data_IF_603949164499
#
_entry.id   IF_603949164499
#
_cell.length_a   1.000
_cell.length_b   1.000
_cell.length_c   1.000
_cell.angle_alpha   90.00
_cell.angle_beta   90.00
_cell.angle_gamma   90.00
#
_symmetry.space_group_name_H-M   'P 1'
#
loop_
_entity.id
_entity.type
_entity.pdbx_description
1 polymer ?
#
# COMPACT_ATOMS: atom_id res chain seq x y z
N UNK A 1 -10.79 -4.97 12.76
CA UNK A 1 -10.17 -5.92 13.46
C UNK A 1 -9.15 -5.02 14.61
N UNK A 2 -8.27 -4.83 14.35
CA UNK A 2 -6.98 -3.90 15.23
C UNK A 2 -7.39 -3.03 15.86
N UNK A 3 -8.66 -1.96 15.92
CA UNK A 3 -8.92 -1.24 16.63
C UNK A 3 -9.84 -1.23 17.59
N UNK A 4 -10.74 -2.87 17.56
CA UNK A 4 -11.50 -3.08 19.02
C UNK A 4 -10.13 -4.15 19.69
N UNK A 5 -9.46 -4.29 19.08
CA UNK A 5 -8.42 -4.73 20.10
C UNK A 5 -7.44 -4.15 20.70
N UNK A 6 -7.43 -2.95 20.58
CA UNK A 6 -7.09 -1.64 21.34
C UNK A 6 -8.18 -0.39 21.60
N UNK A 7 -9.17 -1.33 22.02
CA UNK A 7 -10.33 -0.11 23.33
C UNK A 7 -10.87 0.69 22.49
N UNK A 8 -10.77 0.96 20.80
CA UNK A 8 -11.12 1.72 20.26
C UNK A 8 -12.35 0.80 19.26
N UNK A 9 -13.63 1.87 18.85
CA UNK A 9 -14.92 1.57 17.96
C UNK A 9 -14.28 0.81 16.65
N UNK A 10 -15.14 0.19 15.91
CA UNK A 10 -15.10 -0.59 14.64
C UNK A 10 -14.44 1.07 13.68
N UNK A 11 -13.67 0.92 12.36
CA UNK A 11 -13.47 2.16 11.80
C UNK A 11 -15.03 2.26 10.92
N UNK A 12 -15.40 3.67 10.37
CA UNK A 12 -16.25 3.54 9.40
C UNK A 12 -15.25 4.40 8.24
N UNK A 13 -15.64 3.33 6.79
CA UNK A 13 -15.61 3.77 5.67
C UNK A 13 -15.64 5.42 5.53
N UNK A 14 -14.24 6.26 5.64
CA UNK A 14 -14.87 7.78 4.96
C UNK A 14 -13.63 8.09 4.44
N UNK A 15 -13.92 9.36 3.91
CA UNK A 15 -12.94 10.19 2.60
C UNK A 15 -12.36 9.12 1.80
N UNK A 16 -10.81 9.10 1.53
CA UNK A 16 -10.00 8.42 0.36
C UNK A 16 -10.23 7.12 0.39
N UNK A 17 -10.10 6.70 1.82
CA UNK A 17 -10.82 4.93 1.98
C UNK A 17 -12.12 4.66 1.68
N UNK A 18 -12.98 5.10 1.71
CA UNK A 18 -14.39 4.95 1.28
C UNK A 18 -14.36 4.79 -0.65
N UNK A 19 -13.79 6.12 -1.05
CA UNK A 19 -13.63 6.22 -2.62
C UNK A 19 -13.05 4.89 -2.80
N UNK A 20 -11.92 4.34 -2.32
CA UNK A 20 -11.24 3.06 -3.07
C UNK A 20 -12.19 2.01 -2.69
N UNK A 21 -12.52 1.50 -1.84
CA UNK A 21 -13.35 0.41 -1.35
C UNK A 21 -14.52 0.03 -2.17
N UNK A 22 -14.93 1.47 -2.37
CA UNK A 22 -16.45 1.26 -2.82
C UNK A 22 -16.41 1.41 -4.20
N UNK A 23 -15.20 1.79 -4.92
CA UNK A 23 -14.79 2.19 -6.52
C UNK A 23 -14.12 0.30 -6.52
N UNK A 24 -13.44 -0.22 -5.66
CA UNK A 24 -13.14 -1.75 -6.07
C UNK A 24 -14.54 -2.65 -5.78
N UNK A 25 -15.28 -2.36 -5.14
CA UNK A 25 -16.52 -3.01 -4.57
C UNK A 25 -17.60 -2.96 -6.04
N UNK A 26 -18.11 -2.43 -6.44
CA UNK A 26 -18.39 -1.75 -7.66
C UNK A 26 -17.67 -2.64 -8.64
N UNK A 27 -16.53 -2.81 -9.15
CA UNK A 27 -15.99 -3.34 -10.09
C UNK A 27 -15.68 -4.86 -9.96
N UNK A 28 -16.28 -5.52 -8.52
CA UNK A 28 -16.57 -6.95 -8.42
C UNK A 28 -18.36 -7.32 -8.78
N UNK A 29 -18.92 -6.30 -8.57
CA UNK A 29 -20.13 -6.39 -9.16
C UNK A 29 -20.66 -6.79 -10.52
N UNK A 30 -19.61 -5.69 -11.05
CA UNK A 30 -19.75 -5.66 -12.76
C UNK A 30 -18.75 -7.32 -13.41
N UNK A 31 -17.87 -7.44 -12.50
CA UNK A 31 -16.96 -8.84 -13.09
C UNK A 31 -18.05 -9.97 -12.57
N UNK A 32 -18.89 -10.17 -11.51
CA UNK A 32 -20.17 -10.75 -11.25
C UNK A 32 -20.71 -10.81 -12.22
N UNK A 33 -21.88 -10.08 -12.70
CA UNK A 33 -22.35 -9.90 -13.55
C UNK A 33 -21.91 -11.15 -14.91
N UNK A 34 -20.31 -10.29 -15.34
CA UNK A 34 -20.00 -10.63 -16.29
C UNK A 34 -20.13 -12.52 -16.37
N UNK A 35 -19.04 -12.81 -15.17
CA UNK A 35 -19.14 -14.23 -14.99
C UNK A 35 -20.29 -15.05 -15.39
N UNK A 36 -22.00 -14.45 -14.77
CA UNK A 36 -23.14 -15.03 -14.91
C UNK A 36 -23.25 -14.78 -16.58
N UNK A 37 -23.15 -13.61 -17.65
CA UNK A 37 -23.43 -13.86 -18.66
C UNK A 37 -22.89 -15.03 -19.92
N UNK A 38 -21.52 -15.06 -19.76
CA UNK A 38 -20.63 -15.54 -20.09
C UNK A 38 -20.05 -16.87 -19.81
N UNK A 39 -20.55 -17.36 -18.67
CA UNK A 39 -19.34 -18.31 -18.03
C UNK A 39 -18.31 -18.43 -17.47
N UNK A 40 -17.41 -17.48 -18.12
CA UNK A 40 -15.86 -17.02 -18.06
C UNK A 40 -15.53 -18.39 -18.10
N UNK A 41 -15.27 -19.01 -19.61
CA UNK A 41 -14.69 -19.73 -20.34
C UNK A 41 -13.25 -19.31 -19.50
N UNK A 42 -12.64 -18.99 -19.91
CA UNK A 42 -11.17 -18.55 -19.99
C UNK A 42 -10.69 -18.29 -18.21
N UNK A 43 -11.67 -17.80 -17.62
CA UNK A 43 -11.38 -17.22 -16.29
C UNK A 43 -11.07 -15.94 -16.07
N UNK A 44 -10.97 -15.43 -16.75
CA UNK A 44 -10.10 -14.40 -16.66
C UNK A 44 -11.21 -13.59 -15.69
N UNK A 45 -12.20 -13.32 -15.58
CA UNK A 45 -13.48 -12.52 -14.63
C UNK A 45 -13.15 -13.08 -13.09
N UNK A 46 -13.19 -14.41 -12.95
CA UNK A 46 -12.74 -15.11 -12.08
C UNK A 46 -11.52 -14.81 -11.00
N UNK A 47 -10.29 -14.94 -11.93
CA UNK A 47 -8.85 -14.44 -11.27
C UNK A 47 -8.79 -12.69 -11.32
N UNK A 48 -9.42 -12.09 -12.32
CA UNK A 48 -9.53 -10.51 -11.33
C UNK A 48 -10.36 -10.37 -10.74
N UNK A 49 -11.72 -10.88 -10.19
CA UNK A 49 -12.74 -11.00 -8.76
C UNK A 49 -11.50 -11.54 -7.76
N UNK A 50 -11.10 -11.99 -7.68
CA UNK A 50 -10.02 -13.06 -6.48
C UNK A 50 -8.97 -11.93 -6.39
N UNK A 51 -8.30 -11.61 -7.34
CA UNK A 51 -7.52 -10.22 -7.10
C UNK A 51 -7.84 -9.35 -6.52
N UNK A 52 -8.95 -8.12 -7.21
CA UNK A 52 -9.65 -7.00 -6.82
C UNK A 52 -9.81 -7.51 -4.60
N UNK A 53 -10.69 -8.60 -4.58
CA UNK A 53 -11.10 -9.30 -3.49
C UNK A 53 -9.72 -9.12 -2.43
N UNK A 54 -8.77 -9.67 -2.47
CA UNK A 54 -7.19 -9.73 -2.39
C UNK A 54 -7.23 -7.98 -1.82
N UNK A 55 -7.12 -7.10 -3.27
CA UNK A 55 -6.81 -5.76 -3.36
C UNK A 55 -7.46 -5.21 -1.89
N UNK A 56 -8.94 -5.81 -1.55
CA UNK A 56 -10.10 -4.56 -0.87
C UNK A 56 -9.54 -5.27 0.97
N UNK A 57 -9.36 -6.27 1.20
CA UNK A 57 -8.50 -7.01 2.29
C UNK A 57 -6.88 -6.59 2.72
N UNK A 58 -6.28 -6.11 1.97
CA UNK A 58 -4.65 -5.78 1.72
C UNK A 58 -4.99 -4.05 2.16
N UNK A 59 -5.82 -3.79 1.78
CA UNK A 59 -5.71 -2.20 1.90
C UNK A 59 -6.71 -1.77 3.19
N UNK A 60 -7.45 -2.69 3.39
CA UNK A 60 -8.29 -2.76 5.32
C UNK A 60 -6.42 -2.72 6.02
N UNK A 61 -5.58 -4.43 5.81
CA UNK A 61 -4.72 -4.34 6.65
C UNK A 61 -3.99 -3.13 6.55
N UNK A 62 -3.60 -2.60 5.38
CA UNK A 62 -2.69 -0.95 5.70
C UNK A 62 -3.27 -0.32 6.20
N UNK A 63 -4.68 0.34 6.07
CA UNK A 63 -5.46 1.29 7.35
C UNK A 63 -5.21 0.69 8.77
N UNK A 64 -4.96 -0.84 8.83
CA UNK A 64 -5.11 -0.53 10.45
C UNK A 64 -3.70 -0.61 10.73
N UNK A 65 -2.82 -0.98 10.28
CA UNK A 65 -1.38 -1.16 10.45
C UNK A 65 -0.98 0.22 10.60
N UNK A 66 -1.17 1.06 9.60
CA UNK A 66 -1.17 2.35 10.08
C UNK A 66 -2.03 2.78 11.30
N UNK A 67 -3.11 2.92 11.63
CA UNK A 67 -3.54 3.09 13.15
C UNK A 67 -2.76 2.43 14.06
N UNK A 68 -2.86 1.48 14.07
CA UNK A 68 -1.72 0.79 15.05
C UNK A 68 -0.93 1.33 15.79
N UNK A 69 0.21 1.82 14.06
CA UNK A 69 1.57 2.08 14.35
C UNK A 69 1.21 3.67 15.33
N UNK A 70 0.32 4.29 14.50
CA UNK A 70 -0.30 5.71 15.48
C UNK A 70 -0.34 5.55 16.96
N UNK A 71 -1.07 4.67 16.66
CA UNK A 71 -1.67 4.41 18.65
C UNK A 71 -0.54 4.46 19.35
N UNK A 72 0.18 3.34 19.03
CA UNK A 72 1.46 2.89 20.27
C UNK A 72 2.68 3.89 19.87
N UNK A 73 2.58 4.88 19.19
CA UNK A 73 3.55 6.10 18.59
C UNK A 73 3.11 6.89 20.20
N UNK A 74 1.72 7.38 20.21
CA UNK A 74 1.45 8.18 20.97
C UNK A 74 2.21 7.76 22.59
N UNK A 75 2.36 6.49 23.05
CA UNK A 75 2.79 6.23 24.48
C UNK A 75 4.36 5.83 24.23
N UNK A 76 5.05 6.55 23.11
CA UNK A 76 6.57 6.58 23.40
C UNK A 76 7.21 8.11 23.33
N UNK A 77 6.83 8.62 24.38
CA UNK A 77 7.92 10.04 24.79
C UNK A 77 9.08 10.22 25.12
N UNK A 78 10.01 9.29 25.39
CA UNK A 78 11.61 9.34 25.78
C UNK A 78 11.85 9.66 23.99
N UNK A 79 13.59 10.75 24.35
CA UNK A 79 14.31 10.77 22.85
C UNK A 79 15.37 9.68 22.67
N UNK A 80 15.37 8.83 23.31
CA UNK A 80 16.57 8.12 23.19
C UNK A 80 15.75 6.52 23.47
N UNK A 81 16.31 5.29 23.16
CA UNK A 81 16.04 3.94 23.11
C UNK A 81 16.48 3.84 24.90
N UNK A 82 17.22 4.10 25.34
CA UNK A 82 18.34 4.30 26.62
C UNK A 82 17.24 4.70 27.68
N UNK A 83 16.42 5.81 27.62
CA UNK A 83 15.50 6.87 28.19
C UNK A 83 14.67 6.37 28.54
N UNK A 84 13.40 4.88 27.93
CA UNK A 84 12.75 4.65 27.69
C UNK A 84 12.50 3.29 29.40
N UNK A 85 10.84 3.36 29.94
CA UNK A 85 10.80 2.81 30.59
C UNK A 85 10.71 1.16 29.81
N UNK A 86 10.65 -0.02 30.85
CA UNK A 86 10.06 -1.36 30.30
C UNK A 86 8.95 -1.24 29.43
N UNK A 87 7.99 -0.84 29.69
CA UNK A 87 6.44 -0.48 29.35
C UNK A 87 6.78 0.28 27.84
N UNK A 88 7.33 1.65 27.71
CA UNK A 88 7.48 2.19 26.92
C UNK A 88 8.26 1.39 25.80
N UNK A 89 9.75 0.76 26.11
CA UNK A 89 10.01 -0.25 25.20
C UNK A 89 9.26 -1.11 24.69
N UNK A 90 8.14 -1.77 25.03
CA UNK A 90 7.27 -2.75 25.06
C UNK A 90 5.99 -1.76 23.88
N UNK A 91 6.16 -0.79 23.93
CA UNK A 91 4.90 0.22 23.17
C UNK A 91 5.77 0.38 22.01
N UNK A 92 6.64 0.53 21.94
CA UNK A 92 8.08 1.50 20.66
C UNK A 92 8.15 -0.08 19.92
N UNK A 93 8.48 -1.02 20.60
CA UNK A 93 8.10 -2.36 19.54
C UNK A 93 6.96 -2.80 19.30
N UNK A 94 6.16 -2.68 19.54
CA UNK A 94 4.77 -2.43 18.58
C UNK A 94 4.53 -1.70 17.86
N UNK A 95 4.95 -0.23 17.78
CA UNK A 95 5.06 1.32 16.85
C UNK A 95 5.55 0.12 15.90
N UNK A 96 6.98 0.16 16.23
CA UNK A 96 8.29 -0.69 14.83
C UNK A 96 7.16 -1.56 14.51
N UNK A 97 6.37 -2.75 14.83
CA UNK A 97 6.11 -3.57 14.18
C UNK A 97 5.10 -3.05 12.82
N UNK A 98 3.81 -2.46 13.77
CA UNK A 98 2.53 -1.83 12.43
C UNK A 98 3.37 -1.12 11.55
N UNK A 99 4.22 -0.24 12.02
CA UNK A 99 5.30 0.72 11.06
C UNK A 99 5.69 -0.01 10.21
N UNK A 100 6.84 -1.24 10.21
CA UNK A 100 7.18 -1.97 9.67
C UNK A 100 6.38 -2.41 8.12
N UNK A 101 5.13 -3.23 9.22
CA UNK A 101 4.55 -3.63 8.12
C UNK A 101 3.59 -3.40 7.35
N UNK A 102 3.36 -1.91 7.46
CA UNK A 102 2.40 -0.81 6.84
C UNK A 102 3.57 -0.27 5.91
N UNK A 103 4.38 0.01 5.98
CA UNK A 103 5.38 0.72 4.67
C UNK A 103 5.38 -0.43 3.83
N UNK A 104 5.68 -1.88 4.15
CA UNK A 104 5.87 -2.94 3.20
C UNK A 104 4.47 -2.88 2.47
N UNK A 105 3.75 -3.71 2.99
CA UNK A 105 2.39 -3.17 2.91
C UNK A 105 1.82 -2.13 1.25
N UNK A 106 1.61 -0.77 1.72
CA UNK A 106 1.40 -0.07 0.99
C UNK A 106 2.24 -0.32 -0.44
N UNK A 107 3.73 -1.02 -0.57
CA UNK A 107 4.46 -1.28 -1.98
C UNK A 107 3.88 -2.15 -2.19
N UNK A 108 3.60 -3.04 -1.79
CA UNK A 108 3.11 -4.60 -2.20
C UNK A 108 1.59 -4.47 -3.17
N UNK A 109 0.63 -3.67 -2.14
CA UNK A 109 -0.56 -3.37 -2.75
C UNK A 109 -0.64 -2.34 -4.17
N UNK A 110 0.31 -1.35 -4.17
CA UNK A 110 0.74 -0.60 -5.12
C UNK A 110 1.47 -1.79 -6.51
N UNK A 111 1.81 -2.68 -6.34
CA UNK A 111 2.72 -3.96 -6.86
C UNK A 111 1.59 -4.59 -7.62
N UNK A 112 0.68 -5.15 -6.86
CA UNK A 112 -0.83 -5.57 -6.77
C UNK A 112 -1.87 -5.14 -7.56
N UNK A 113 -2.01 -3.50 -7.84
CA UNK A 113 -2.42 -3.04 -8.45
C UNK A 113 -1.80 -3.00 -10.16
N UNK A 114 -0.54 -3.04 -9.93
CA UNK A 114 0.46 -2.97 -11.32
C UNK A 114 0.02 -3.82 -11.97
N UNK A 115 -0.24 -5.08 -11.42
CA UNK A 115 -0.43 -6.17 -11.56
C UNK A 115 -2.14 -6.52 -12.55
N UNK A 116 -2.71 -5.46 -12.04
CA UNK A 116 -4.15 -5.79 -12.18
C UNK A 116 -4.18 -5.38 -13.61
N UNK A 117 -3.75 -3.33 -13.58
CA UNK A 117 -4.03 -2.61 -14.96
C UNK A 117 -2.94 -3.29 -15.73
N UNK A 118 -1.94 -4.29 -15.66
CA UNK A 118 -1.33 -4.72 -16.59
C UNK A 118 -2.32 -6.29 -17.30
N UNK A 119 -2.87 -6.54 -16.40
CA UNK A 119 -3.72 -7.47 -17.37
C UNK A 119 -4.63 -6.96 -18.21
N UNK A 120 -5.30 -6.27 -17.01
CA UNK A 120 -6.59 -5.67 -17.65
C UNK A 120 -6.83 -4.70 -18.99
N UNK A 121 -5.60 -3.97 -18.99
CA UNK A 121 -5.23 -3.17 -19.94
C UNK A 121 -4.41 -3.73 -21.37
N UNK A 122 -4.21 -5.11 -21.31
CA UNK A 122 -3.04 -6.05 -21.70
C UNK A 122 -1.53 -4.95 -22.14
N UNK A 123 -0.98 -4.27 -21.20
CA UNK A 123 0.24 -3.62 -21.39
C UNK A 123 1.48 -4.32 -21.63
N UNK A 124 1.23 -5.76 -21.52
CA UNK A 124 2.39 -6.04 -21.80
C UNK A 124 3.86 -6.01 -21.09
N UNK A 125 3.63 -5.79 -19.64
CA UNK A 125 4.65 -5.16 -19.07
C UNK A 125 5.75 -6.32 -19.08
N UNK A 126 5.15 -7.48 -18.79
CA UNK A 126 5.89 -9.00 -18.59
C UNK A 126 6.91 -9.27 -19.78
N UNK A 127 6.86 -8.52 -20.59
CA UNK A 127 7.62 -8.85 -21.73
C UNK A 127 9.03 -8.08 -21.98
N UNK A 128 8.89 -6.82 -20.57
CA UNK A 128 9.78 -6.19 -20.44
C UNK A 128 10.64 -6.94 -19.18
N UNK A 129 10.07 -7.17 -18.47
CA UNK A 129 10.62 -7.85 -17.20
C UNK A 129 9.38 -8.41 -16.49
N UNK A 130 10.16 -9.81 -15.95
CA UNK A 130 9.02 -10.95 -15.23
C UNK A 130 8.24 -10.64 -14.21
N UNK A 131 9.21 -10.03 -13.37
CA UNK A 131 8.88 -9.24 -11.81
C UNK A 131 8.90 -7.71 -12.07
N UNK A 132 8.17 -6.80 -12.34
CA UNK A 132 7.96 -5.67 -12.53
C UNK A 132 7.19 -4.92 -11.31
N UNK A 133 7.67 -3.49 -10.94
CA UNK A 133 6.76 -2.72 -9.84
C UNK A 133 5.53 -2.10 -10.62
N UNK A 134 4.35 -1.82 -9.42
CA UNK A 134 3.89 -0.35 -10.47
C UNK A 134 4.29 0.70 -11.03
N UNK A 135 6.01 0.84 -10.57
CA UNK A 135 6.05 2.08 -11.36
C UNK A 135 6.77 1.74 -12.63
N UNK A 136 6.93 0.44 -12.87
CA UNK A 136 7.14 0.34 -14.34
C UNK A 136 5.70 -0.05 -15.25
N UNK A 137 4.76 -0.19 -14.58
CA UNK A 137 3.19 -0.90 -15.22
C UNK A 137 3.15 0.69 -15.80
N UNK A 138 3.33 2.20 -15.04
CA UNK A 138 3.09 3.62 -14.90
C UNK A 138 3.58 4.10 -16.53
N UNK A 139 5.55 3.55 -16.36
CA UNK A 139 5.67 3.79 -17.13
C UNK A 139 5.11 3.66 -19.12
N UNK A 140 4.60 2.19 -18.63
CA UNK A 140 4.08 1.55 -19.79
C UNK A 140 2.67 2.33 -20.15
N UNK A 141 2.18 2.66 -19.20
CA UNK A 141 0.65 3.46 -19.53
C UNK A 141 0.83 4.52 -20.43
N UNK A 142 2.27 5.12 -19.91
CA UNK A 142 2.31 6.31 -21.10
C UNK A 142 2.74 6.24 -21.86
N UNK A 143 3.24 5.25 -22.81
CA UNK A 143 3.03 4.75 -24.03
C UNK A 143 2.29 4.31 -25.30
N UNK A 144 1.08 3.69 -23.96
CA UNK A 144 0.01 3.32 -24.24
C UNK A 144 -1.31 4.60 -24.19
N UNK A 145 -1.33 4.86 -25.48
CA UNK A 145 -2.28 5.87 -26.33
C UNK A 145 -3.95 6.30 -25.87
N UNK A 146 -4.16 4.63 -26.04
CA UNK A 146 -6.20 4.37 -25.31
C UNK A 146 -6.26 4.79 -24.01
N UNK A 147 -5.20 4.66 -23.13
CA UNK A 147 -5.93 4.78 -21.71
C UNK A 147 -4.91 6.14 -21.01
N UNK A 148 -4.59 7.15 -22.12
CA UNK A 148 -3.85 8.01 -21.43
C UNK A 148 -4.60 9.33 -20.57
N UNK A 149 -5.62 9.46 -20.42
CA UNK A 149 -6.18 10.33 -19.52
C UNK A 149 -5.93 9.48 -17.93
N UNK A 150 -5.62 7.85 -17.38
CA UNK A 150 -5.86 7.36 -16.47
C UNK A 150 -4.43 7.14 -16.26
N UNK A 151 -3.23 7.06 -17.66
CA UNK A 151 -1.91 7.48 -17.27
C UNK A 151 -1.70 8.50 -16.60
N UNK A 152 -2.26 9.62 -17.03
CA UNK A 152 -1.74 11.45 -16.55
C UNK A 152 -2.55 11.53 -15.01
N UNK A 153 -3.66 10.66 -14.61
CA UNK A 153 -4.12 10.57 -13.23
C UNK A 153 -2.80 10.03 -12.22
N UNK A 154 -2.77 8.75 -12.96
CA UNK A 154 -1.51 7.81 -12.00
C UNK A 154 -0.55 8.77 -11.78
N UNK A 155 0.08 9.62 -12.97
CA UNK A 155 1.32 10.08 -12.62
C UNK A 155 0.85 11.23 -11.85
N UNK A 156 0.20 12.14 -11.78
CA UNK A 156 0.17 13.17 -11.16
C UNK A 156 0.20 12.84 -9.83
N UNK A 157 -0.93 11.60 -9.62
CA UNK A 157 -1.01 11.08 -7.89
C UNK A 157 0.31 10.57 -7.40
N UNK A 158 1.50 10.26 -8.16
CA UNK A 158 2.31 9.58 -7.79
C UNK A 158 3.61 10.74 -7.72
N UNK A 159 3.14 11.64 -8.35
CA UNK A 159 4.26 12.41 -8.45
C UNK A 159 4.03 13.96 -7.13
N UNK A 160 2.60 13.61 -6.37
CA UNK A 160 1.83 14.36 -5.73
C UNK A 160 2.70 13.80 -4.27
N UNK A 161 2.76 12.65 -3.88
CA UNK A 161 3.26 11.70 -2.99
C UNK A 161 4.90 11.68 -2.87
N UNK A 162 5.76 12.34 -3.60
CA UNK A 162 7.05 11.76 -4.05
C UNK A 162 7.70 12.06 -2.98
N UNK A 163 8.18 12.72 -2.20
CA UNK A 163 8.63 12.66 -1.11
C UNK A 163 8.42 11.93 -0.12
N UNK A 164 6.90 11.68 0.36
CA UNK A 164 6.76 10.68 1.72
C UNK A 164 7.27 9.09 1.09
N UNK A 165 6.66 9.13 -0.45
CA UNK A 165 7.01 7.51 -0.66
C UNK A 165 8.32 7.56 -0.97
N UNK A 166 9.18 7.99 -1.38
CA UNK A 166 10.56 7.92 -1.19
C UNK A 166 11.30 7.54 -0.07
N UNK A 167 10.85 8.41 0.80
CA UNK A 167 11.39 8.30 2.50
C UNK A 167 10.85 6.40 2.66
N UNK A 168 9.47 6.31 2.37
CA UNK A 168 9.22 4.75 3.02
C UNK A 168 9.47 3.58 2.00
N UNK A 169 9.57 3.92 0.79
CA UNK A 169 10.70 3.23 0.00
C UNK A 169 12.28 2.71 0.36
N UNK A 170 13.36 3.75 0.96
CA UNK A 170 14.30 3.77 1.43
C UNK A 170 14.12 2.89 2.59
N UNK A 171 13.48 3.37 3.48
CA UNK A 171 13.01 2.38 4.95
C UNK A 171 12.43 0.91 4.62
N UNK A 172 11.82 0.99 3.45
CA UNK A 172 10.95 -0.94 3.25
C UNK A 172 12.55 -1.31 2.48
N UNK A 173 13.33 -0.52 1.47
CA UNK A 173 14.51 -1.63 1.53
C UNK A 173 15.56 -2.09 2.52
N UNK A 174 16.05 -1.16 3.19
CA UNK A 174 16.43 -1.40 4.28
C UNK A 174 16.31 -2.40 4.90
N UNK A 175 14.89 -2.44 5.53
CA UNK A 175 14.07 -3.18 6.45
C UNK A 175 14.46 -5.18 5.57
N UNK A 176 14.11 -4.96 3.93
CA UNK A 176 14.46 -6.03 3.91
C UNK A 176 15.91 -6.27 3.25
N UNK A 177 16.62 -5.72 3.41
CA UNK A 177 17.82 -5.62 3.43
C UNK A 177 18.50 -6.45 4.88
N UNK A 178 18.02 -5.84 5.97
CA UNK A 178 18.51 -6.38 7.11
C UNK A 178 17.54 -7.62 7.69
N UNK A 179 16.00 -7.99 6.73
CA UNK A 179 15.64 -9.05 6.84
C UNK A 179 16.29 -10.78 6.17
N UNK A 180 17.18 -10.38 5.25
CA UNK A 180 18.02 -10.89 4.04
C UNK A 180 19.51 -11.24 4.68
N UNK A 181 19.96 -10.00 4.97
CA UNK A 181 21.49 -10.32 5.81
C UNK A 181 21.81 -10.57 7.63
N UNK A 182 20.81 -11.19 8.17
CA UNK A 182 20.69 -11.24 9.67
C UNK A 182 21.77 -12.06 10.34
N UNK A 183 22.84 -12.12 9.89
CA UNK A 183 24.39 -12.38 10.39
C UNK A 183 25.11 -11.30 10.73
N UNK A 184 25.39 -10.34 9.16
CA UNK A 184 26.74 -9.74 8.94
C UNK A 184 26.69 -8.05 9.84
N UNK A 185 24.93 -7.63 9.97
CA UNK A 185 24.30 -6.36 10.75
C UNK A 185 24.47 -6.11 11.96
N UNK A 186 24.36 -7.65 12.89
CA UNK A 186 24.60 -7.30 14.31
C UNK A 186 26.14 -6.53 14.75
N UNK A 187 26.70 -6.61 14.20
CA UNK A 187 28.15 -5.73 14.10
C UNK A 187 28.26 -4.41 13.89
N UNK A 188 27.13 -3.92 12.96
CA UNK A 188 26.86 -2.31 12.31
C UNK A 188 26.35 -1.88 13.40
N UNK A 189 25.00 -2.46 14.21
CA UNK A 189 23.76 -1.93 14.96
C UNK A 189 24.84 -1.37 16.03
N UNK A 190 26.14 -2.41 16.47
CA UNK A 190 27.10 -2.36 17.71
C UNK A 190 28.19 -1.16 17.58
N UNK A 191 28.23 -0.97 16.59
CA UNK A 191 28.94 0.48 15.86
C UNK A 191 28.48 1.98 16.08
N UNK A 192 27.12 1.92 15.96
CA UNK A 192 26.54 2.84 16.18
C UNK A 192 25.97 3.34 17.59
N UNK A 193 26.20 2.39 18.11
CA UNK A 193 26.06 2.46 19.99
C UNK A 193 27.17 2.51 20.56
N UNK A 194 28.53 2.14 19.63
CA UNK A 194 29.52 3.31 20.26
C UNK A 194 29.93 4.58 20.17
N UNK A 195 29.15 5.40 19.47
CA UNK A 195 29.08 6.77 18.95
C UNK A 195 28.26 7.61 19.89
N UNK A 196 27.24 6.65 20.99
CA UNK A 196 26.48 7.41 22.19
C UNK A 196 25.17 7.60 21.75
N UNK A 197 24.53 8.13 22.93
CA UNK A 197 22.77 7.70 22.46
C UNK A 197 22.35 8.28 21.59
N UNK A 198 21.68 6.64 20.68
CA UNK A 198 20.85 6.78 19.41
C UNK A 198 19.42 7.85 19.80
N UNK A 199 19.60 8.76 19.43
CA UNK A 199 18.45 9.49 19.08
C UNK A 199 17.24 9.26 18.60
N UNK A 200 16.21 9.19 18.70
CA UNK A 200 15.05 8.20 18.32
C UNK A 200 14.80 9.61 17.32
N UNK A 201 14.43 9.01 15.75
CA UNK A 201 13.63 9.48 14.72
C UNK A 201 12.63 10.14 15.06
N UNK A 202 12.19 10.87 14.38
CA UNK A 202 11.15 11.70 14.53
C UNK A 202 9.65 10.63 14.06
N UNK A 203 9.22 10.11 15.35
CA UNK A 203 8.29 9.23 14.88
C UNK A 203 6.76 9.31 14.71
N UNK A 204 6.88 10.98 15.04
CA UNK A 204 5.41 11.64 14.40
C UNK A 204 5.39 11.72 12.99
N UNK A 205 6.72 12.28 12.52
CA UNK A 205 6.87 12.44 11.15
C UNK A 205 6.78 11.13 10.01
N UNK A 206 6.94 9.91 10.65
CA UNK A 206 7.12 8.52 10.58
C UNK A 206 5.75 8.11 9.94
N UNK A 207 4.85 8.27 11.54
CA UNK A 207 3.04 7.91 11.25
C UNK A 207 2.68 8.91 10.07
N UNK A 208 3.00 10.21 10.26
CA UNK A 208 2.50 11.16 8.99
C UNK A 208 2.40 10.56 7.31
N UNK A 209 4.18 10.41 7.78
CA UNK A 209 4.75 9.94 5.80
C UNK A 209 3.22 8.56 5.62
N UNK A 210 3.73 7.87 6.68
CA UNK A 210 2.79 6.76 6.52
C UNK A 210 1.11 6.49 6.14
N UNK A 211 0.59 7.82 6.84
CA UNK A 211 -0.57 8.30 6.14
C UNK A 211 -0.88 8.86 4.80
N UNK A 212 0.86 9.41 4.90
CA UNK A 212 0.72 9.75 3.33
C UNK A 212 0.67 8.57 1.98
N UNK A 213 1.17 7.90 2.08
CA UNK A 213 1.27 6.26 1.88
C UNK A 213 -0.29 5.79 1.62
N UNK A 214 -0.75 5.89 2.63
CA UNK A 214 -2.26 5.60 2.59
C UNK A 214 -2.75 5.91 1.97
N UNK A 215 -2.98 7.25 2.02
CA UNK A 215 -3.90 8.07 0.80
C UNK A 215 -3.34 7.85 -0.51
N UNK A 216 -1.99 8.00 -0.83
CA UNK A 216 -1.45 7.85 -2.32
C UNK A 216 -2.38 6.33 -3.07
N UNK A 217 -1.92 5.19 -1.98
CA UNK A 217 -2.85 3.72 -2.56
C UNK A 217 -4.17 3.81 -2.38
N UNK A 218 -5.10 4.63 -1.87
CA UNK A 218 -7.14 5.04 -2.21
C UNK A 218 -6.67 5.73 -2.87
N UNK A 219 -6.04 7.09 -3.59
CA UNK A 219 -6.19 7.39 -5.03
C UNK A 219 -5.58 7.08 -6.10
N UNK A 220 -4.73 6.32 -5.54
CA UNK A 220 -4.25 5.41 -6.74
C UNK A 220 -5.47 4.26 -7.31
N UNK A 221 -6.02 3.39 -6.45
CA UNK A 221 -7.25 2.97 -6.24
C UNK A 221 -8.30 2.87 -7.15
N UNK A 222 -8.92 4.58 -6.49
CA UNK A 222 -9.83 5.31 -6.31
C UNK A 222 -10.13 5.43 -8.03
N UNK A 223 -8.96 6.10 -8.64
CA UNK A 223 -8.42 6.10 -9.85
C UNK A 223 -8.25 4.93 -11.13
N UNK A 224 -7.84 4.12 -10.69
CA UNK A 224 -7.70 3.01 -11.36
C UNK A 224 -8.89 2.12 -11.55
N UNK A 225 -9.70 1.92 -10.24
CA UNK A 225 -11.18 1.18 -10.66
C UNK A 225 -12.11 1.72 -11.21
N UNK A 226 -12.12 3.18 -10.89
CA UNK A 226 -13.41 4.35 -11.17
C UNK A 226 -13.00 4.30 -12.70
N UNK A 227 -11.78 4.47 -13.11
CA UNK A 227 -11.79 3.88 -14.88
C UNK A 227 -11.99 2.97 -15.35
N UNK A 228 -11.73 1.88 -14.89
CA UNK A 228 -11.87 0.39 -15.17
C UNK A 228 -13.66 0.37 -14.96
N UNK A 229 -14.60 0.50 -14.10
CA UNK A 229 -16.24 0.84 -14.43
C UNK A 229 -16.52 1.88 -15.27
N UNK A 230 -15.77 2.97 -15.57
CA UNK A 230 -16.65 3.67 -16.95
C UNK A 230 -16.20 3.11 -17.94
N UNK A 231 -15.28 2.34 -18.52
CA UNK A 231 -14.98 1.45 -19.68
C UNK A 231 -15.89 0.48 -19.61
N UNK A 232 -16.25 -0.31 -18.36
CA UNK A 232 -16.71 -1.00 -18.18
C UNK A 232 -18.73 -0.35 -18.69
N UNK A 233 -18.81 0.38 -18.26
CA UNK A 233 -19.93 0.78 -18.53
C UNK A 233 -20.22 1.24 -20.40
N UNK A 234 -19.14 2.18 -20.64
CA UNK A 234 -19.10 2.35 -22.01
C UNK A 234 -19.48 1.09 -22.73
N UNK A 235 -18.44 -0.57 -22.69
CA UNK A 235 -18.90 -1.21 -23.38
C UNK A 235 -19.74 -2.16 -23.43
N UNK A 236 -20.42 -1.84 -22.63
CA UNK A 236 -21.75 -3.00 -22.38
C UNK A 236 -22.86 -1.72 -21.93
N UNK A 237 -22.74 -1.28 -22.28
CA UNK A 237 -24.59 0.43 -23.03
C UNK A 237 -24.85 -0.64 -24.08
N UNK A 238 -25.42 -1.30 -24.34
CA UNK A 238 -26.43 -1.34 -25.85
C UNK A 238 -27.35 -1.69 -25.25
#
# INVERSE_FOLDING_TARGET
MLRTLLGEKPRINEGKLKAAMDAMAHTLELFQRQMHVDQDPTHDYRKLYVWTQGLISSLDELEQSCFAAAHFRKKVVAGSTDDMTPTEKAEYARYVYFYKDGFIRCFAILDKVGTVLNEIFQLNTSNTKAHFSYFTVLRQFDYAREHHDLALLLIQIKDSYREPMSKLRKRRNMEIHYMNSEMHDDLWQLHQTLQGKVKLEDLNQHVQEMRQGVDMVCETLTASYSYINKIWKRNNSL
#
